data_IF_837942812251
#
_entry.id   IF_837942812251
#
_cell.length_a   1.000
_cell.length_b   1.000
_cell.length_c   1.000
_cell.angle_alpha   90.00
_cell.angle_beta   90.00
_cell.angle_gamma   90.00
#
_symmetry.space_group_name_H-M   'P 1'
#
loop_
_entity.id
_entity.type
_entity.pdbx_description
1 polymer ?
#
# COMPACT_ATOMS: atom_id res chain seq x y z
N UNK A 1 -25.58 1.48 7.39
CA UNK A 1 -24.72 1.21 6.25
C UNK A 1 -23.53 1.07 6.67
N UNK A 2 -22.89 0.32 7.15
CA UNK A 2 -21.25 0.01 7.79
C UNK A 2 -20.33 0.27 6.75
N UNK A 3 -19.68 1.29 6.32
CA UNK A 3 -18.76 1.66 5.21
C UNK A 3 -17.84 0.79 5.88
N UNK A 4 -17.57 -0.69 5.21
CA UNK A 4 -16.54 -1.50 5.34
C UNK A 4 -15.61 -0.54 4.07
N UNK A 5 -14.39 0.03 4.56
CA UNK A 5 -13.43 0.45 3.71
C UNK A 5 -12.79 -0.52 3.23
N UNK A 6 -13.05 -2.05 3.00
CA UNK A 6 -12.68 -3.25 2.82
C UNK A 6 -13.39 -3.05 1.19
N UNK A 7 -14.68 -2.51 1.05
CA UNK A 7 -15.10 -2.84 -0.12
C UNK A 7 -14.47 -2.24 -1.43
N UNK A 8 -13.64 -0.97 -1.50
CA UNK A 8 -12.99 -0.59 -2.38
C UNK A 8 -11.55 -0.78 -3.08
N UNK A 9 -10.94 -1.06 -2.14
CA UNK A 9 -9.55 -1.21 -2.29
C UNK A 9 -9.15 -3.24 -2.07
N UNK A 10 -9.92 -3.65 -1.10
CA UNK A 10 -9.82 -5.27 -0.41
C UNK A 10 -11.07 -5.89 -1.24
N UNK A 11 -11.00 -6.95 -0.28
CA UNK A 11 -11.78 -8.00 -0.63
C UNK A 11 -12.87 -8.26 0.59
N UNK A 12 -13.49 -9.59 0.36
CA UNK A 12 -14.92 -9.43 1.43
C UNK A 12 -14.32 -10.71 2.14
N UNK A 13 -14.60 -10.68 3.57
CA UNK A 13 -14.05 -12.15 4.07
C UNK A 13 -14.50 -13.25 3.29
N UNK A 14 -15.80 -13.62 2.58
CA UNK A 14 -16.20 -14.77 2.16
C UNK A 14 -14.88 -15.13 0.85
N UNK A 15 -14.99 -13.82 -0.01
CA UNK A 15 -13.94 -14.04 -1.02
C UNK A 15 -12.76 -14.40 -0.44
N UNK A 16 -12.13 -13.78 0.65
CA UNK A 16 -10.79 -14.48 0.59
C UNK A 16 -11.25 -15.58 1.34
N UNK A 17 -11.68 -16.32 2.08
CA UNK A 17 -11.98 -17.61 2.86
C UNK A 17 -11.88 -18.61 1.52
N UNK A 18 -12.39 -18.38 0.43
CA UNK A 18 -12.82 -19.18 -0.93
C UNK A 18 -11.43 -19.31 -1.35
N UNK A 19 -10.48 -18.03 -1.60
CA UNK A 19 -9.49 -17.89 -2.21
C UNK A 19 -8.19 -18.75 -1.35
N UNK A 20 -8.57 -18.89 -0.30
CA UNK A 20 -8.08 -19.91 1.05
C UNK A 20 -7.95 -21.16 0.67
N UNK A 21 -8.96 -21.71 0.14
CA UNK A 21 -9.31 -23.10 -0.18
C UNK A 21 -8.58 -23.51 -1.23
N UNK A 22 -8.57 -22.90 -1.78
CA UNK A 22 -7.88 -23.03 -3.65
C UNK A 22 -6.37 -22.54 -3.68
N UNK A 23 -5.93 -22.19 -2.66
CA UNK A 23 -4.29 -21.73 -2.67
C UNK A 23 -4.06 -20.76 -3.34
N UNK A 24 -5.33 -19.76 -3.89
CA UNK A 24 -5.19 -19.18 -4.96
C UNK A 24 -4.95 -18.00 -4.97
N UNK A 25 -4.89 -16.93 -5.37
CA UNK A 25 -4.60 -15.17 -4.89
C UNK A 25 -5.96 -14.34 -5.39
N UNK A 26 -5.99 -13.20 -4.96
CA UNK A 26 -7.00 -12.12 -5.43
C UNK A 26 -6.39 -10.73 -5.90
N UNK A 27 -5.22 -10.46 -5.50
CA UNK A 27 -4.07 -9.69 -6.21
C UNK A 27 -2.40 -9.54 -6.29
N UNK A 28 -1.79 -9.13 -7.08
CA UNK A 28 -0.31 -9.24 -7.36
C UNK A 28 0.09 -7.39 -7.65
N UNK A 29 0.59 -7.54 -6.19
CA UNK A 29 1.50 -6.06 -6.33
C UNK A 29 2.61 -6.04 -7.59
N UNK A 30 2.76 -5.01 -8.52
CA UNK A 30 4.40 -4.77 -9.32
C UNK A 30 4.59 -3.88 -8.92
N UNK A 31 6.12 -3.92 -8.99
CA UNK A 31 6.81 -2.62 -8.96
C UNK A 31 7.48 -2.87 -10.46
N UNK A 32 7.44 -2.17 -11.48
CA UNK A 32 8.26 -1.90 -12.50
C UNK A 32 9.50 -1.81 -12.97
N UNK A 33 10.02 -0.84 -11.81
CA UNK A 33 11.44 0.10 -12.25
C UNK A 33 11.99 0.73 -10.75
N UNK A 34 13.10 0.70 -10.42
CA UNK A 34 13.26 1.62 -9.53
C UNK A 34 13.62 3.07 -10.04
N UNK A 35 13.12 3.48 -11.09
CA UNK A 35 13.68 4.95 -11.42
C UNK A 35 12.62 5.65 -10.50
N UNK A 36 12.87 6.72 -9.96
CA UNK A 36 11.72 7.79 -9.51
C UNK A 36 12.40 9.45 -9.81
N UNK A 37 11.13 10.16 -9.96
CA UNK A 37 11.51 11.38 -10.35
C UNK A 37 11.71 11.90 -8.73
N UNK A 38 11.02 11.34 -8.10
CA UNK A 38 11.45 11.86 -6.47
C UNK A 38 12.41 11.28 -5.51
N UNK A 39 12.96 11.60 -4.47
CA UNK A 39 13.88 10.68 -3.27
C UNK A 39 13.35 10.72 -1.92
N UNK A 40 12.21 10.97 -1.97
CA UNK A 40 11.31 10.84 -0.53
C UNK A 40 12.37 10.26 0.76
N UNK A 41 12.50 10.75 1.67
CA UNK A 41 12.81 10.70 2.74
C UNK A 41 12.23 8.84 3.77
N UNK A 42 10.93 8.82 2.90
CA UNK A 42 10.37 7.36 3.77
C UNK A 42 10.09 5.90 3.05
N UNK A 43 10.84 6.74 1.93
CA UNK A 43 10.82 5.86 0.78
C UNK A 43 11.10 4.49 1.05
N UNK A 44 10.02 3.35 0.91
CA UNK A 44 10.44 1.99 1.48
C UNK A 44 11.27 1.44 0.60
N UNK A 45 11.47 1.21 -0.49
CA UNK A 45 12.06 0.83 -2.02
C UNK A 45 13.40 1.40 -2.02
N UNK A 46 13.74 2.58 -1.19
CA UNK A 46 14.91 3.40 -2.09
C UNK A 46 14.97 4.39 -3.05
N UNK A 47 13.46 3.88 -3.91
CA UNK A 47 14.16 4.44 -5.18
C UNK A 47 14.58 5.56 -5.63
N UNK A 48 14.94 5.47 -7.06
CA UNK A 48 16.14 6.63 -7.76
C UNK A 48 16.38 6.30 -8.84
N UNK A 49 17.10 5.63 -9.05
CA UNK A 49 17.97 4.61 -10.15
C UNK A 49 16.95 3.80 -10.73
N UNK A 50 17.28 3.33 -11.74
CA UNK A 50 16.67 2.08 -12.32
C UNK A 50 17.75 1.17 -12.10
N UNK A 51 17.44 -0.02 -11.87
CA UNK A 51 18.43 -1.31 -11.74
C UNK A 51 18.68 -1.65 -12.84
N UNK A 52 19.72 -2.95 -13.25
CA UNK A 52 20.13 -3.76 -14.03
C UNK A 52 19.40 -4.64 -14.14
N UNK A 53 18.88 -5.43 -14.93
CA UNK A 53 17.79 -6.31 -15.48
C UNK A 53 16.26 -6.38 -14.90
N UNK A 54 15.79 -5.06 -14.61
CA UNK A 54 14.40 -4.86 -14.55
C UNK A 54 13.26 -5.80 -15.59
N UNK A 55 12.22 -6.04 -14.80
CA UNK A 55 11.28 -7.46 -15.89
C UNK A 55 10.98 -6.17 -17.35
N UNK A 56 11.21 -7.18 -18.30
CA UNK A 56 10.56 -6.66 -19.63
C UNK A 56 9.23 -6.54 -19.65
N UNK A 57 8.23 -5.96 -20.46
CA UNK A 57 7.13 -6.14 -20.74
C UNK A 57 6.73 -7.18 -21.06
N UNK A 58 7.18 -8.55 -21.78
CA UNK A 58 6.74 -9.90 -21.38
C UNK A 58 6.57 -9.92 -20.23
N UNK A 59 7.73 -10.23 -19.75
CA UNK A 59 7.88 -10.94 -18.13
C UNK A 59 6.77 -10.22 -17.82
N UNK A 60 6.61 -8.92 -17.28
CA UNK A 60 5.36 -8.64 -16.60
C UNK A 60 4.37 -9.12 -17.45
N UNK A 61 3.72 -9.27 -18.01
CA UNK A 61 2.65 -9.56 -18.85
C UNK A 61 2.19 -10.89 -18.38
N UNK A 62 3.71 -11.69 -18.76
CA UNK A 62 3.58 -13.23 -18.41
C UNK A 62 2.91 -13.01 -16.69
N UNK A 63 3.36 -12.38 -15.70
CA UNK A 63 3.17 -12.60 -13.88
C UNK A 63 1.62 -11.83 -14.34
N UNK A 64 0.89 -11.16 -14.85
CA UNK A 64 -0.25 -10.81 -14.89
C UNK A 64 -1.31 -11.98 -14.92
N UNK A 65 -1.08 -12.35 -16.24
CA UNK A 65 -1.67 -13.90 -17.02
C UNK A 65 -1.29 -15.01 -15.53
N UNK A 66 -0.26 -15.25 -15.65
CA UNK A 66 0.03 -16.33 -14.18
C UNK A 66 -1.13 -16.05 -12.84
N UNK A 67 -1.21 -14.46 -12.96
CA UNK A 67 -1.95 -14.18 -11.49
C UNK A 67 -3.03 -14.36 -11.62
N UNK A 68 -3.78 -13.88 -12.38
CA UNK A 68 -5.26 -14.32 -13.67
C UNK A 68 -5.81 -16.04 -13.13
N UNK A 69 -4.35 -16.52 -13.97
CA UNK A 69 -4.73 -17.94 -13.29
C UNK A 69 -4.89 -18.38 -12.36
N UNK A 70 -4.55 -17.86 -11.46
CA UNK A 70 -4.05 -18.43 -9.84
C UNK A 70 -5.68 -17.61 -9.24
N UNK A 71 -6.49 -16.58 -10.12
CA UNK A 71 -7.62 -16.61 -9.49
C UNK A 71 -7.72 -14.48 -9.13
N UNK A 72 -6.48 -13.84 -9.19
CA UNK A 72 -6.64 -12.50 -9.23
C UNK A 72 -7.92 -11.92 -9.64
N UNK A 73 -8.39 -10.95 -9.04
CA UNK A 73 -9.47 -10.01 -9.71
C UNK A 73 -8.52 -8.86 -9.68
N UNK A 74 -7.17 -8.25 -9.41
CA UNK A 74 -6.89 -7.16 -9.23
C UNK A 74 -5.41 -6.96 -9.41
N UNK A 75 -4.97 -6.09 -9.75
CA UNK A 75 -3.57 -5.73 -10.44
C UNK A 75 -3.09 -4.56 -9.50
N UNK A 76 -1.93 -4.10 -8.53
CA UNK A 76 -1.76 -2.89 -8.13
C UNK A 76 -0.29 -2.98 -8.73
N UNK A 77 0.15 -1.57 -9.22
CA UNK A 77 0.45 -1.48 -10.35
C UNK A 77 1.36 0.05 -8.78
N UNK A 78 2.49 -0.47 -8.43
CA UNK A 78 2.78 0.10 -7.23
C UNK A 78 4.18 0.96 -7.66
N UNK A 79 5.02 -0.08 -8.72
CA UNK A 79 5.97 1.25 -8.88
C UNK A 79 7.47 0.73 -8.60
N UNK A 80 7.41 0.72 -7.65
CA UNK A 80 9.13 0.03 -6.54
C UNK A 80 9.77 1.98 -6.67
N UNK A 81 9.21 2.34 -7.90
CA UNK A 81 10.23 3.65 -8.19
C UNK A 81 8.51 4.44 -8.58
N UNK A 82 8.71 5.31 -9.73
CA UNK A 82 7.21 5.73 -10.14
C UNK A 82 6.52 4.97 -11.64
N UNK A 83 5.83 4.47 -11.74
CA UNK A 83 5.38 3.50 -12.37
C UNK A 83 5.32 4.29 -13.44
N UNK A 84 5.00 5.45 -14.07
CA UNK A 84 5.36 6.52 -15.23
C UNK A 84 6.44 6.58 -15.63
N UNK A 85 7.33 6.33 -15.18
CA UNK A 85 8.48 6.29 -15.69
C UNK A 85 8.88 4.78 -16.51
N UNK A 86 8.25 3.96 -16.42
CA UNK A 86 8.15 2.67 -16.98
C UNK A 86 7.62 2.71 -18.51
N UNK A 87 8.37 2.58 -19.75
CA UNK A 87 7.99 2.88 -20.77
C UNK A 87 6.87 2.27 -21.58
N UNK A 88 6.56 0.82 -20.55
CA UNK A 88 5.51 0.51 -21.55
C UNK A 88 4.35 0.16 -20.30
N UNK A 89 4.31 1.38 -19.67
CA UNK A 89 3.27 1.10 -18.50
C UNK A 89 1.89 0.91 -18.88
N UNK A 90 1.62 2.03 -20.01
CA UNK A 90 0.10 2.39 -21.14
C UNK A 90 -0.39 0.85 -21.44
N UNK A 91 0.78 0.22 -21.88
CA UNK A 91 0.73 -1.27 -22.80
C UNK A 91 0.37 -2.29 -21.72
N UNK A 92 0.84 -1.97 -20.31
CA UNK A 92 0.29 -3.36 -19.26
C UNK A 92 -1.11 -2.90 -18.68
N UNK A 93 -1.58 -1.58 -18.93
CA UNK A 93 -2.58 -1.03 -18.68
C UNK A 93 -3.72 -1.42 -19.27
N UNK A 94 -3.34 -1.60 -20.43
CA UNK A 94 -4.27 -1.82 -21.71
C UNK A 94 -4.30 -3.27 -21.64
N UNK A 95 -3.17 -3.87 -21.31
CA UNK A 95 -3.72 -5.90 -20.78
C UNK A 95 -4.34 -5.72 -20.00
N UNK A 96 -3.93 -5.02 -18.63
CA UNK A 96 -5.03 -6.11 -17.62
C UNK A 96 -6.44 -5.48 -17.46
N UNK A 97 -6.48 -4.59 -18.43
CA UNK A 97 -8.12 -4.06 -18.65
C UNK A 97 -8.78 -4.96 -19.97
N UNK A 98 -7.83 -5.18 -21.00
CA UNK A 98 -8.61 -6.53 -21.77
C UNK A 98 -8.82 -7.65 -21.48
N UNK A 99 -8.45 -8.06 -20.45
CA UNK A 99 -8.32 -9.30 -19.02
C UNK A 99 -9.75 -9.17 -18.04
N UNK A 100 -10.01 -7.97 -18.05
CA UNK A 100 -11.22 -7.35 -17.20
C UNK A 100 -11.13 -8.02 -15.70
N UNK A 101 -9.24 -7.52 -15.19
CA UNK A 101 -9.13 -7.16 -14.26
C UNK A 101 -8.89 -5.90 -13.68
N UNK A 102 -9.61 -5.44 -12.44
CA UNK A 102 -9.44 -4.17 -11.71
C UNK A 102 -7.97 -3.57 -11.30
N UNK A 103 -7.62 -2.97 -11.66
CA UNK A 103 -6.65 -2.18 -11.12
C UNK A 103 -6.01 -1.23 -10.47
N UNK A 104 -5.27 -0.83 -9.94
CA UNK A 104 -5.27 0.45 -9.00
C UNK A 104 -3.37 0.31 -9.06
N UNK A 105 -3.21 2.42 -9.65
CA UNK A 105 -1.77 2.66 -9.72
C UNK A 105 -1.50 3.68 -8.83
N UNK A 106 -0.40 3.55 -7.77
CA UNK A 106 0.22 4.03 -6.82
C UNK A 106 1.51 5.03 -7.64
N UNK A 107 1.24 6.88 -7.58
CA UNK A 107 2.04 7.84 -8.33
C UNK A 107 2.11 8.52 -7.78
N UNK A 108 3.21 9.37 -7.84
CA UNK A 108 3.95 10.47 -7.15
C UNK A 108 2.94 11.84 -7.94
N UNK A 109 2.42 11.49 -8.79
CA UNK A 109 1.64 12.17 -9.45
C UNK A 109 2.09 13.63 -10.29
N UNK A 110 3.30 13.92 -10.06
CA UNK A 110 4.36 14.93 -11.16
C UNK A 110 4.62 14.42 -12.65
N UNK A 111 4.67 13.40 -13.03
CA UNK A 111 4.36 13.39 -14.65
C UNK A 111 2.77 13.14 -14.75
N UNK A 112 1.79 13.20 -14.36
CA UNK A 112 0.48 13.39 -14.94
C UNK A 112 0.54 14.51 -15.86
N UNK A 113 -0.63 14.24 -16.97
CA UNK A 113 -0.82 14.78 -18.16
C UNK A 113 -2.45 14.70 -18.79
N UNK A 114 -2.92 15.89 -19.05
CA UNK A 114 -4.62 15.60 -19.19
C UNK A 114 -4.59 14.43 -20.00
N UNK A 115 -3.62 14.30 -21.11
CA UNK A 115 -3.59 12.88 -22.01
C UNK A 115 -4.17 11.90 -21.09
N UNK A 116 -2.70 11.82 -20.46
CA UNK A 116 -2.48 10.30 -19.24
C UNK A 116 -3.65 10.41 -18.15
N UNK A 117 -4.48 11.64 -17.61
CA UNK A 117 -5.12 11.57 -16.55
C UNK A 117 -7.12 10.95 -17.48
N UNK A 118 -6.92 11.45 -18.91
CA UNK A 118 -8.12 10.43 -19.57
C UNK A 118 -7.55 9.36 -19.96
N UNK A 119 -7.10 9.03 -20.20
CA UNK A 119 -6.30 7.71 -20.34
C UNK A 119 -6.67 6.41 -19.39
N UNK A 120 -6.08 6.95 -17.94
CA UNK A 120 -6.50 5.98 -16.94
C UNK A 120 -8.07 5.80 -16.28
N UNK A 121 -8.46 7.29 -16.56
CA UNK A 121 -9.97 7.02 -16.54
C UNK A 121 -10.70 6.34 -17.53
N UNK A 122 -10.24 6.30 -19.01
CA UNK A 122 -11.15 5.51 -20.04
C UNK A 122 -10.71 3.83 -19.33
N UNK A 123 -9.56 3.35 -19.03
CA UNK A 123 -9.20 2.34 -18.44
C UNK A 123 -9.65 1.61 -17.15
N UNK A 124 -10.15 2.55 -16.58
CA UNK A 124 -11.13 2.38 -15.26
C UNK A 124 -9.69 2.11 -14.37
N UNK A 125 -8.69 2.77 -14.20
CA UNK A 125 -7.17 2.71 -13.67
C UNK A 125 -8.24 3.84 -11.70
N UNK A 126 -7.62 2.78 -10.75
CA UNK A 126 -8.60 3.39 -9.46
C UNK A 126 -6.89 4.00 -9.40
N UNK A 127 -6.49 5.52 -8.77
CA UNK A 127 -5.99 5.97 -8.51
C UNK A 127 -5.47 6.15 -6.97
N UNK A 128 -4.32 6.09 -6.50
CA UNK A 128 -3.95 6.21 -5.54
C UNK A 128 -2.40 7.47 -5.78
N UNK A 129 -3.13 9.09 -5.34
CA UNK A 129 -1.58 9.73 -5.44
C UNK A 129 -1.41 10.49 -3.99
N UNK A 130 0.04 10.09 -4.16
CA UNK A 130 1.05 10.57 -2.82
C UNK A 130 1.12 11.78 -2.98
N UNK A 131 0.12 12.45 -1.55
CA UNK A 131 0.16 13.54 -1.41
C UNK A 131 0.51 13.61 0.94
N UNK A 132 1.40 14.40 0.93
CA UNK A 132 1.63 13.94 2.48
C UNK A 132 1.56 15.52 3.42
N UNK A 133 1.56 16.54 2.66
CA UNK A 133 1.32 18.13 3.28
C UNK A 133 0.87 18.78 1.92
N UNK A 134 -0.18 19.90 2.64
CA UNK A 134 -0.87 21.13 1.75
C UNK A 134 0.10 22.07 1.76
N UNK A 135 1.47 21.99 2.96
CA UNK A 135 2.47 23.42 2.78
C UNK A 135 3.87 22.73 2.05
N UNK A 136 3.70 24.12 0.85
CA UNK A 136 5.18 22.93 -0.11
C UNK A 136 6.25 23.28 0.37
N UNK A 137 6.99 23.73 1.39
CA UNK A 137 8.13 23.02 2.11
C UNK A 137 8.20 22.13 3.15
N UNK A 138 7.15 21.23 3.49
CA UNK A 138 7.13 20.16 3.97
C UNK A 138 6.99 18.94 2.90
N UNK A 139 6.10 19.31 2.23
CA UNK A 139 5.56 18.32 1.26
C UNK A 139 7.22 18.22 0.40
N UNK A 140 7.86 19.40 -0.75
CA UNK A 140 9.14 19.13 -0.54
C UNK A 140 10.19 18.30 -0.16
N UNK A 141 10.19 18.59 1.30
CA UNK A 141 11.70 18.20 2.49
C UNK A 141 11.12 16.60 1.93
N UNK A 142 9.32 16.07 2.38
CA UNK A 142 9.32 14.96 2.38
C UNK A 142 9.57 14.21 0.77
N UNK A 143 9.57 14.85 0.10
CA UNK A 143 9.21 13.93 -1.38
C UNK A 143 11.54 14.11 -1.75
N UNK A 144 11.95 15.13 -0.58
CA UNK A 144 13.38 15.09 -1.31
C UNK A 144 13.59 15.74 -2.25
N UNK A 145 12.61 16.73 -3.16
CA UNK A 145 12.48 17.42 -3.87
C UNK A 145 12.10 18.68 -3.99
N UNK A 146 12.66 19.26 -4.14
CA UNK A 146 12.05 20.98 -4.46
C UNK A 146 11.23 21.11 -5.92
N UNK A 147 10.17 21.81 -5.63
CA UNK A 147 8.88 21.77 -6.21
C UNK A 147 7.87 20.63 -6.59
N UNK A 148 7.94 19.83 -5.73
CA UNK A 148 7.45 18.42 -5.85
C UNK A 148 5.87 18.86 -5.75
N UNK A 149 5.84 19.62 -4.19
CA UNK A 149 4.49 20.04 -3.70
C UNK A 149 3.52 20.35 -5.31
N UNK A 150 3.98 21.54 -6.08
CA UNK A 150 3.74 22.06 -6.97
C UNK A 150 3.36 20.98 -8.22
N UNK A 151 4.09 20.05 -8.72
CA UNK A 151 3.87 18.83 -9.34
C UNK A 151 2.78 18.13 -9.13
N UNK A 152 2.92 17.59 -7.52
CA UNK A 152 1.63 16.64 -7.11
C UNK A 152 0.02 17.24 -7.40
N UNK A 153 0.08 18.84 -6.88
CA UNK A 153 -1.32 19.63 -6.56
C UNK A 153 -1.55 19.92 -8.56
N UNK A 154 -0.28 20.23 -9.02
CA UNK A 154 -1.48 19.75 -10.47
C UNK A 154 -1.46 18.45 -10.77
N UNK A 155 -1.21 17.86 -10.83
CA UNK A 155 -1.53 16.13 -10.86
C UNK A 155 -2.81 15.60 -10.42
N UNK A 156 -2.39 16.41 -9.35
CA UNK A 156 -4.35 15.83 -8.22
C UNK A 156 -5.10 16.49 -9.26
N UNK A 157 -4.74 17.70 -10.01
CA UNK A 157 -5.89 18.69 -10.14
C UNK A 157 -6.37 18.13 -11.63
N UNK A 158 -5.62 17.93 -12.42
CA UNK A 158 -5.61 17.00 -13.36
C UNK A 158 -6.64 15.35 -13.75
N UNK A 159 -6.20 15.13 -12.48
CA UNK A 159 -7.00 13.51 -11.82
C UNK A 159 -8.56 14.29 -11.84
N UNK A 160 -8.98 15.28 -10.89
CA UNK A 160 -10.13 15.88 -10.62
C UNK A 160 -11.11 15.92 -12.27
N UNK A 161 -10.16 17.22 -12.88
CA UNK A 161 -10.67 17.67 -14.24
C UNK A 161 -10.98 16.24 -15.21
N UNK A 162 -10.28 15.60 -14.98
CA UNK A 162 -10.25 14.03 -15.64
C UNK A 162 -11.81 13.38 -15.32
N UNK A 163 -12.18 13.85 -14.53
CA UNK A 163 -13.52 13.12 -13.95
C UNK A 163 -13.54 12.26 -12.42
N UNK A 164 -12.13 12.36 -12.39
CA UNK A 164 -12.05 11.36 -10.77
C UNK A 164 -12.40 12.63 -9.75
N UNK A 165 -12.83 11.50 -8.22
CA UNK A 165 -13.43 10.51 -8.60
C UNK A 165 -14.67 10.29 -9.03
N UNK A 166 -14.90 9.19 -9.96
CA UNK A 166 -15.99 8.22 -10.42
C UNK A 166 -16.41 7.32 -10.45
N UNK A 167 -17.65 6.75 -11.18
CA UNK A 167 -18.57 4.93 -10.66
C UNK A 167 -17.20 4.46 -11.35
N UNK A 168 -16.47 3.27 -10.70
CA UNK A 168 -15.62 2.71 -10.91
C UNK A 168 -14.18 2.81 -10.80
N UNK A 169 -13.93 4.60 -10.58
CA UNK A 169 -12.66 4.99 -11.06
C UNK A 169 -12.22 5.86 -9.24
N UNK A 170 -12.23 5.29 -8.20
CA UNK A 170 -11.81 5.36 -7.03
C UNK A 170 -10.57 6.72 -7.36
N UNK A 171 -10.37 7.71 -6.47
CA UNK A 171 -9.52 8.94 -6.39
C UNK A 171 -8.89 8.59 -4.79
N UNK A 172 -7.81 8.27 -4.32
CA UNK A 172 -7.54 8.26 -3.12
C UNK A 172 -6.09 8.93 -2.99
N UNK A 173 -6.16 9.52 -2.17
CA UNK A 173 -4.83 10.70 -1.56
C UNK A 173 -4.55 9.33 -0.47
N UNK A 174 -2.98 9.02 -0.44
CA UNK A 174 -2.05 8.26 0.28
C UNK A 174 -1.22 9.02 0.49
N UNK A 175 -1.43 9.60 2.17
CA UNK A 175 -0.35 9.86 2.91
C UNK A 175 0.33 9.25 4.17
N UNK A 176 1.69 9.20 4.16
CA UNK A 176 2.40 8.51 5.68
C UNK A 176 2.27 9.55 6.50
N UNK A 177 1.47 9.29 7.93
CA UNK A 177 1.43 10.31 8.73
C UNK A 177 2.71 10.23 10.11
N UNK A 178 3.47 11.29 9.80
CA UNK A 178 4.40 11.42 10.01
C UNK A 178 4.17 13.04 11.40
N UNK A 179 6.26 12.87 11.71
CA UNK A 179 6.24 14.16 12.96
C UNK A 179 5.88 15.62 12.09
N UNK A 180 6.29 15.64 10.75
CA UNK A 180 6.12 17.17 9.88
C UNK A 180 5.08 17.38 9.58
N UNK A 181 4.10 16.66 9.13
CA UNK A 181 2.86 16.37 8.70
C UNK A 181 1.58 16.28 9.94
N UNK A 182 1.75 15.85 11.00
CA UNK A 182 0.96 15.66 11.89
C UNK A 182 -0.44 16.68 11.94
N UNK A 183 -0.27 18.06 11.84
CA UNK A 183 -1.12 18.52 12.39
C UNK A 183 -2.23 19.01 11.30
N UNK A 184 -1.37 18.57 9.88
CA UNK A 184 -1.91 18.80 8.31
C UNK A 184 -3.49 16.93 8.53
N UNK A 185 -2.95 16.52 8.99
CA UNK A 185 -3.96 15.28 8.93
C UNK A 185 -5.19 15.17 8.80
N UNK A 186 -5.38 16.21 10.07
CA UNK A 186 -7.20 16.10 9.78
C UNK A 186 -7.86 17.05 9.15
N UNK A 187 -7.20 18.52 8.42
CA UNK A 187 -7.85 19.14 7.68
C UNK A 187 -7.63 18.43 5.99
N UNK A 188 -7.03 17.83 5.65
CA UNK A 188 -6.39 16.94 4.37
C UNK A 188 -7.30 15.87 4.86
N UNK A 189 -7.55 14.99 5.71
CA UNK A 189 -9.13 14.11 6.03
C UNK A 189 -10.22 14.82 5.46
N UNK A 190 -10.58 15.48 6.09
CA UNK A 190 -12.01 16.15 6.36
C UNK A 190 -11.78 16.88 4.76
N UNK A 191 -10.70 17.47 4.11
CA UNK A 191 -11.02 18.16 2.68
C UNK A 191 -11.35 16.92 1.43
N UNK A 192 -10.58 15.34 1.90
CA UNK A 192 -10.43 14.63 0.60
C UNK A 192 -12.13 13.97 0.77
N UNK A 193 -12.59 13.86 2.08
CA UNK A 193 -14.42 13.46 2.20
C UNK A 193 -15.35 14.51 1.63
N UNK A 194 -14.59 15.73 1.74
CA UNK A 194 -15.65 16.57 1.30
C UNK A 194 -15.64 16.78 -0.61
N UNK A 195 -14.79 16.03 -1.27
CA UNK A 195 -14.50 16.09 -2.69
C UNK A 195 -14.49 14.37 -2.99
N UNK A 196 -15.24 13.41 -2.14
CA UNK A 196 -15.38 12.55 -2.96
C UNK A 196 -14.05 11.60 -2.45
N UNK A 197 -13.09 12.07 -2.47
CA UNK A 197 -11.47 11.16 -2.37
C UNK A 197 -11.99 10.92 -1.28
N UNK A 198 -11.20 8.70 -1.70
CA UNK A 198 -10.62 8.77 -0.26
C UNK A 198 -9.15 8.36 0.67
N UNK A 199 -9.37 9.18 1.76
CA UNK A 199 -7.71 9.53 2.16
C UNK A 199 -7.48 8.31 2.91
N UNK A 200 -6.68 7.66 2.13
CA UNK A 200 -5.52 6.36 2.00
C UNK A 200 -4.19 6.47 3.27
N UNK A 201 -4.27 6.69 4.62
CA UNK A 201 -3.86 8.09 5.40
C UNK A 201 -3.05 6.15 6.61
N UNK A 202 -2.00 6.19 6.56
CA UNK A 202 -1.04 5.04 7.03
C UNK A 202 0.33 5.40 7.53
N UNK A 203 0.39 4.51 9.01
CA UNK A 203 1.49 4.71 9.44
C UNK A 203 2.89 4.64 9.26
N UNK A 204 3.76 5.40 9.24
CA UNK A 204 5.49 5.09 8.93
C UNK A 204 5.34 3.77 9.63
N UNK A 205 6.30 3.24 8.28
CA UNK A 205 7.03 1.67 8.77
C UNK A 205 8.06 2.37 8.34
N UNK A 206 9.70 1.77 9.45
CA UNK A 206 10.77 2.15 9.11
C UNK A 206 11.51 1.23 8.71
N UNK A 207 11.35 1.58 7.63
CA UNK A 207 11.73 0.61 5.90
C UNK A 207 12.65 1.56 5.10
N UNK A 208 13.60 1.31 4.43
CA UNK A 208 14.36 2.04 3.55
C UNK A 208 14.89 2.81 3.91
N UNK A 209 14.75 3.72 3.10
CA UNK A 209 15.34 5.34 3.31
C UNK A 209 14.93 5.79 4.98
N UNK A 210 13.41 5.44 5.14
CA UNK A 210 13.08 5.51 6.81
C UNK A 210 13.80 5.28 7.65
N UNK A 211 14.56 4.59 7.74
CA UNK A 211 15.71 4.09 8.65
C UNK A 211 16.64 5.13 8.65
N UNK A 212 16.88 5.70 8.00
CA UNK A 212 18.29 6.79 8.47
C UNK A 212 17.47 8.35 8.72
N UNK A 213 15.73 8.37 8.48
CA UNK A 213 14.95 9.29 9.57
C UNK A 213 13.51 8.79 10.44
N UNK A 214 14.27 7.80 11.34
CA UNK A 214 13.45 6.76 12.55
C UNK A 214 12.43 8.11 13.25
N UNK A 215 12.87 9.26 13.04
CA UNK A 215 12.44 10.65 13.92
C UNK A 215 11.24 11.21 13.40
N UNK A 216 10.98 10.99 11.89
CA UNK A 216 9.60 11.09 11.66
C UNK A 216 8.51 10.49 11.84
N UNK A 217 8.93 9.53 12.59
CA UNK A 217 7.84 8.61 13.13
C UNK A 217 7.36 9.06 14.55
N UNK A 218 6.10 8.72 14.64
CA UNK A 218 4.71 9.41 15.76
C UNK A 218 4.90 8.34 16.78
N UNK A 219 5.30 8.24 18.19
CA UNK A 219 4.53 7.00 19.19
C UNK A 219 3.26 6.71 18.57
N UNK A 220 3.05 4.98 19.16
CA UNK A 220 1.97 4.78 18.79
C UNK A 220 0.57 5.66 19.19
N UNK A 221 0.95 5.84 20.58
CA UNK A 221 -0.70 6.81 20.76
C UNK A 221 -0.33 8.36 20.19
N UNK A 222 0.06 8.30 19.75
CA UNK A 222 0.05 10.00 18.89
C UNK A 222 -1.07 9.51 18.07
N UNK A 223 -0.49 8.44 16.91
CA UNK A 223 -1.22 7.50 15.97
C UNK A 223 -2.33 7.31 16.20
N UNK A 224 -2.62 6.59 17.59
CA UNK A 224 -4.18 6.12 18.27
C UNK A 224 -4.99 7.73 18.25
N UNK A 225 -4.27 8.78 19.05
CA UNK A 225 -5.29 10.05 19.31
C UNK A 225 -5.56 10.68 17.90
N UNK A 226 -4.64 10.74 16.88
CA UNK A 226 -4.99 10.97 15.24
C UNK A 226 -6.39 10.46 14.57
N UNK A 227 -6.59 8.77 14.42
CA UNK A 227 -7.40 8.12 14.17
C UNK A 227 -8.57 8.16 14.95
N UNK A 228 -8.22 7.55 16.03
CA UNK A 228 -9.74 8.26 17.18
C UNK A 228 -10.40 9.45 16.46
N UNK A 229 -9.59 10.74 16.43
CA UNK A 229 -10.63 11.78 16.26
C UNK A 229 -11.06 12.11 14.68
N UNK A 230 -10.35 11.44 13.38
CA UNK A 230 -10.25 10.82 11.85
C UNK A 230 -11.80 10.26 12.30
N UNK A 231 -11.84 8.92 13.12
CA UNK A 231 -13.19 8.46 12.94
C UNK A 231 -14.12 8.70 13.44
N UNK A 232 -14.19 9.96 14.64
CA UNK A 232 -15.08 10.58 15.09
C UNK A 232 -15.42 11.86 13.82
N UNK A 233 -14.71 12.53 13.17
CA UNK A 233 -14.71 13.21 12.34
C UNK A 233 -15.48 12.37 10.97
N UNK A 234 -15.26 11.34 10.84
CA UNK A 234 -16.55 10.24 9.87
C UNK A 234 -17.68 10.05 10.21
N UNK A 235 -17.86 9.75 11.57
CA UNK A 235 -19.47 9.92 11.97
C UNK A 235 -19.64 10.98 12.60
N UNK A 236 -19.68 11.87 12.96
CA UNK A 236 -20.04 13.30 12.86
C UNK A 236 -20.07 13.47 11.72
N UNK A 237 -19.84 14.20 10.47
CA UNK A 237 -19.84 15.04 9.59
C UNK A 237 -20.40 13.69 8.42
N UNK A 238 -19.63 12.92 7.76
CA UNK A 238 -19.98 11.94 6.85
C UNK A 238 -20.99 11.00 6.90
N UNK A 239 -21.24 10.44 8.10
CA UNK A 239 -22.02 9.45 8.62
C UNK A 239 -21.59 8.44 8.63
N UNK A 240 -19.86 8.00 8.47
CA UNK A 240 -18.88 7.03 8.07
C UNK A 240 -19.12 6.33 9.28
N UNK A 241 -18.76 4.86 9.71
CA UNK A 241 -18.77 4.32 11.28
C UNK A 241 -17.43 3.19 10.98
N UNK A 242 -16.16 3.48 11.65
CA UNK A 242 -15.22 2.57 12.13
C UNK A 242 -14.43 3.21 12.93
N UNK A 243 -14.14 1.77 13.36
CA UNK A 243 -12.55 1.93 14.72
C UNK A 243 -11.42 1.73 14.37
N UNK A 244 -10.69 2.72 14.74
CA UNK A 244 -9.14 2.83 14.53
C UNK A 244 -8.68 1.34 15.45
N UNK A 245 -8.02 0.77 14.72
CA UNK A 245 -7.19 -0.25 15.11
C UNK A 245 -6.21 -0.43 14.41
N UNK A 246 -4.57 -0.36 15.37
CA UNK A 246 -3.25 -1.37 14.83
C UNK A 246 -3.66 -2.33 13.85
N UNK A 247 -2.75 -2.52 12.93
CA UNK A 247 -2.11 -1.46 11.62
C UNK A 247 -3.07 -0.18 11.42
N UNK A 248 -2.38 0.73 11.12
CA UNK A 248 -2.79 1.94 10.92
C UNK A 248 -2.32 1.67 8.85
N UNK A 249 -2.87 0.95 7.91
CA UNK A 249 -2.28 1.15 7.09
C UNK A 249 -3.49 1.05 5.74
N UNK A 250 -3.49 2.34 5.82
CA UNK A 250 -5.05 2.84 4.70
C UNK A 250 -6.10 1.91 5.39
N UNK A 251 -6.02 0.85 6.07
CA UNK A 251 -7.63 -0.04 6.10
C UNK A 251 -6.97 -0.97 7.05
N UNK A 252 -7.74 -2.05 7.84
CA UNK A 252 -6.95 -3.29 8.27
C UNK A 252 -6.55 -3.83 7.42
N UNK A 253 -5.27 -4.12 6.81
CA UNK A 253 -4.41 -5.12 6.02
C UNK A 253 -4.87 -6.50 6.18
N UNK A 254 -5.47 -7.09 5.39
CA UNK A 254 -5.61 -8.92 4.85
C UNK A 254 -4.54 -8.87 4.02
N UNK A 255 -3.89 -8.39 3.06
CA UNK A 255 -2.90 -8.65 2.20
C UNK A 255 -2.01 -10.11 1.92
N UNK A 256 -1.79 -9.89 3.14
CA UNK A 256 -0.61 -11.63 3.15
C UNK A 256 -1.84 -12.98 2.90
N UNK A 257 -3.18 -13.08 3.38
CA UNK A 257 -3.96 -14.13 3.11
C UNK A 257 -4.35 -14.37 1.72
N UNK A 258 -4.06 -13.06 1.05
CA UNK A 258 -4.72 -13.20 -0.28
C UNK A 258 -3.51 -12.16 -1.60
N UNK A 259 -2.64 -12.00 -1.29
CA UNK A 259 -1.87 -11.23 -2.31
C UNK A 259 -0.03 -11.72 -2.13
N UNK A 260 0.76 -11.36 -2.83
CA UNK A 260 2.23 -10.98 -2.71
C UNK A 260 2.34 -9.56 -4.00
N UNK A 261 3.78 -9.36 -3.47
CA UNK A 261 4.59 -8.71 -4.46
C UNK A 261 5.50 -9.23 -5.33
N UNK A 262 5.81 -8.84 -6.88
CA UNK A 262 6.85 -9.12 -7.66
C UNK A 262 7.21 -8.01 -7.73
N UNK A 263 8.33 -7.87 -7.69
CA UNK A 263 9.67 -6.34 -7.60
C UNK A 263 9.95 -6.29 -8.82
N UNK A 264 10.68 -5.49 -9.17
CA UNK A 264 11.29 -4.77 -10.52
C UNK A 264 12.22 -5.69 -11.34
N UNK A 265 12.83 -6.73 -10.46
CA UNK A 265 13.68 -7.86 -10.78
C UNK A 265 13.16 -9.22 -10.77
N UNK A 266 11.92 -9.61 -10.43
CA UNK A 266 11.32 -10.45 -10.86
C UNK A 266 11.18 -11.55 -9.61
N UNK A 267 11.82 -10.90 -8.12
CA UNK A 267 11.10 -11.57 -6.63
C UNK A 267 10.42 -11.55 -6.85
N UNK A 268 9.94 -12.78 -6.04
CA UNK A 268 8.52 -12.61 -5.21
C UNK A 268 8.71 -12.39 -3.83
N UNK A 269 7.98 -11.56 -3.43
CA UNK A 269 7.89 -11.27 -1.76
C UNK A 269 6.23 -11.25 -1.03
N UNK A 270 6.24 -11.46 0.05
CA UNK A 270 4.62 -11.42 1.04
C UNK A 270 3.87 -10.18 0.94
N UNK A 271 4.69 -8.91 0.66
CA UNK A 271 4.50 -7.42 0.59
C UNK A 271 5.75 -6.49 0.73
N UNK A 272 5.36 -5.66 0.80
CA UNK A 272 6.62 -4.61 0.59
C UNK A 272 7.39 -4.14 1.96
N UNK A 273 6.68 -4.49 3.17
CA UNK A 273 6.91 -4.44 4.59
C UNK A 273 7.83 -5.67 4.93
N UNK A 274 7.80 -6.72 3.96
CA UNK A 274 9.07 -8.33 4.08
C UNK A 274 9.37 -8.12 3.11
N UNK A 275 10.85 -8.04 3.37
CA UNK A 275 11.99 -7.92 2.04
C UNK A 275 12.21 -9.71 1.94
N UNK A 276 11.56 -10.55 2.33
CA UNK A 276 12.44 -11.28 2.02
C UNK A 276 11.49 -12.25 0.71
N UNK A 277 12.85 -12.25 0.11
CA UNK A 277 12.69 -13.23 -1.70
C UNK A 277 12.04 -14.70 -1.30
N UNK A 278 10.73 -14.79 -1.84
CA UNK A 278 10.01 -16.18 -1.56
C UNK A 278 10.74 -16.90 -2.84
N UNK A 279 11.04 -16.45 -3.70
CA UNK A 279 11.39 -16.89 -5.16
C UNK A 279 11.91 -16.21 -6.18
N UNK A 280 11.70 -16.33 -7.09
CA UNK A 280 12.09 -15.50 -8.55
C UNK A 280 11.25 -15.92 -9.61
N UNK A 281 10.40 -15.41 -10.50
CA UNK A 281 9.86 -15.74 -11.84
C UNK A 281 10.07 -15.92 -12.75
N UNK A 282 11.22 -15.66 -13.33
CA UNK A 282 12.44 -16.03 -13.99
C UNK A 282 13.11 -17.59 -13.78
N UNK A 283 13.31 -18.02 -12.83
CA UNK A 283 13.28 -19.04 -11.94
C UNK A 283 12.15 -20.47 -12.04
N UNK A 284 11.11 -19.77 -11.63
CA UNK A 284 9.92 -20.58 -11.13
C UNK A 284 8.73 -20.22 -11.88
N UNK A 285 7.22 -20.83 -12.06
CA UNK A 285 5.89 -20.08 -11.82
C UNK A 285 5.89 -19.83 -10.74
N UNK A 286 4.88 -18.45 -10.95
CA UNK A 286 4.55 -17.77 -9.28
C UNK A 286 3.87 -18.72 -8.73
N UNK A 287 2.82 -19.23 -9.43
CA UNK A 287 2.03 -20.56 -8.80
C UNK A 287 2.77 -21.55 -7.79
N UNK A 288 3.93 -22.09 -8.73
CA UNK A 288 4.98 -22.53 -7.71
C UNK A 288 5.48 -22.15 -6.39
N UNK A 289 6.12 -20.70 -7.07
CA UNK A 289 6.66 -19.98 -5.84
C UNK A 289 6.01 -19.72 -4.19
N UNK A 290 4.44 -19.67 -4.42
CA UNK A 290 3.81 -19.92 -3.35
C UNK A 290 3.10 -21.03 -3.07
N UNK A 291 3.23 -22.34 -3.36
CA UNK A 291 2.77 -23.35 -2.83
C UNK A 291 3.67 -23.82 -2.20
N UNK A 292 4.96 -23.72 -2.88
CA UNK A 292 6.49 -24.01 -1.82
C UNK A 292 6.85 -23.47 -1.12
N UNK A 293 6.45 -21.97 -0.82
CA UNK A 293 7.00 -20.85 0.19
C UNK A 293 6.21 -21.40 2.00
N UNK A 294 7.19 -21.46 2.78
CA UNK A 294 6.75 -21.41 3.66
C UNK A 294 6.53 -20.53 4.83
N UNK A 295 7.10 -19.29 4.22
CA UNK A 295 6.80 -17.65 4.36
C UNK A 295 5.09 -17.63 4.30
N UNK A 296 4.45 -18.16 2.88
CA UNK A 296 3.27 -17.59 2.38
C UNK A 296 2.18 -18.79 3.23
N UNK A 297 3.30 -19.87 3.80
CA UNK A 297 1.95 -20.88 4.99
C UNK A 297 2.02 -20.03 6.03
N UNK A 298 2.50 -20.07 6.50
CA UNK A 298 3.04 -19.42 7.88
C UNK A 298 1.93 -17.87 7.88
N UNK A 299 2.26 -16.95 6.80
CA UNK A 299 1.11 -15.95 6.96
C UNK A 299 -0.22 -16.07 6.26
N UNK A 300 -0.65 -17.08 5.59
CA UNK A 300 -2.44 -17.68 5.55
C UNK A 300 -2.39 -18.35 6.61
N UNK A 301 -1.70 -19.06 7.25
CA UNK A 301 -2.14 -19.42 9.28
C UNK A 301 -1.85 -18.55 9.90
N UNK A 302 -1.43 -17.03 9.86
CA UNK A 302 -1.08 -16.44 11.05
C UNK A 302 -1.49 -16.36 12.07
N UNK A 303 -3.23 -16.48 12.27
CA UNK A 303 -3.63 -16.15 13.64
C UNK A 303 -3.47 -17.79 14.67
N UNK A 304 -2.93 -18.67 14.15
CA UNK A 304 -2.17 -19.63 14.77
C UNK A 304 -0.97 -19.66 15.39
N UNK A 305 -0.43 -18.60 14.40
CA UNK A 305 1.24 -18.57 14.40
C UNK A 305 1.74 -17.64 15.02
N UNK A 306 1.05 -16.45 14.99
CA UNK A 306 1.44 -14.83 15.41
C UNK A 306 1.93 -15.10 16.87
N UNK A 307 2.84 -14.12 17.23
CA UNK A 307 3.11 -13.85 19.03
C UNK A 307 1.78 -14.09 19.78
N UNK A 308 2.38 -14.71 21.08
CA UNK A 308 1.44 -15.44 22.10
C UNK A 308 0.56 -14.22 22.28
N UNK A 309 1.16 -12.98 22.63
CA UNK A 309 0.38 -11.76 23.23
C UNK A 309 -0.80 -11.80 22.54
N UNK A 310 -0.28 -11.60 20.96
CA UNK A 310 -1.69 -11.69 20.04
C UNK A 310 -2.86 -12.39 20.01
N UNK A 311 -2.57 -13.88 20.05
CA UNK A 311 -3.11 -14.70 20.45
C UNK A 311 -4.10 -14.60 21.39
N UNK A 312 -4.00 -14.05 22.50
CA UNK A 312 -4.59 -13.76 23.30
C UNK A 312 -5.36 -12.39 23.40
N UNK A 313 -5.18 -11.44 22.70
CA UNK A 313 -5.59 -10.27 22.18
C UNK A 313 -7.29 -10.64 22.44
N UNK A 314 -8.27 -9.34 22.23
CA UNK A 314 -9.37 -9.29 22.51
C UNK A 314 -9.82 -9.19 20.92
N UNK A 315 -8.91 -8.78 19.50
CA UNK A 315 -9.04 -9.38 18.35
C UNK A 315 -8.41 -10.08 17.77
N UNK A 316 -8.09 -11.40 18.65
CA UNK A 316 -7.65 -12.61 18.11
C UNK A 316 -8.29 -13.15 17.12
N UNK A 317 -7.99 -13.76 15.94
CA UNK A 317 -8.36 -14.20 14.77
C UNK A 317 -8.73 -13.24 13.96
N UNK A 318 -8.80 -11.50 13.94
CA UNK A 318 -9.24 -10.67 13.31
C UNK A 318 -8.14 -9.71 12.86
N UNK A 319 -7.21 -9.70 13.84
CA UNK A 319 -6.24 -8.87 13.43
C UNK A 319 -5.33 -9.19 14.01
N UNK A 320 -4.31 -9.25 13.03
CA UNK A 320 -2.61 -9.94 12.93
C UNK A 320 -1.63 -8.45 12.98
N UNK A 321 -1.41 -7.52 13.09
CA UNK A 321 -0.88 -6.29 13.25
C UNK A 321 -0.45 -6.48 11.73
N UNK A 322 0.79 -5.22 11.48
CA UNK A 322 1.55 -5.10 10.20
C UNK A 322 2.25 -6.25 10.54
N UNK A 323 2.71 -7.76 9.73
CA UNK A 323 3.86 -7.72 9.11
C UNK A 323 4.95 -7.55 9.06
N UNK A 324 4.89 -6.66 7.89
CA UNK A 324 5.96 -5.45 7.64
C UNK A 324 6.48 -4.92 8.87
N UNK A 325 5.81 -3.81 9.83
CA UNK A 325 6.35 -3.12 10.91
C UNK A 325 6.98 -4.53 11.87
N UNK A 326 6.38 -5.87 12.30
CA UNK A 326 6.77 -6.63 13.07
C UNK A 326 8.54 -7.05 12.42
N UNK A 327 8.54 -7.51 11.04
CA UNK A 327 9.47 -7.59 10.46
C UNK A 327 10.52 -6.73 10.29
N UNK A 328 10.45 -5.20 10.00
CA UNK A 328 11.55 -4.64 9.80
C UNK A 328 12.19 -4.11 11.28
N UNK A 329 11.41 -4.45 12.25
CA UNK A 329 11.89 -3.88 13.74
C UNK A 329 12.50 -5.14 14.33
N UNK A 330 12.05 -6.25 14.30
CA UNK A 330 12.82 -7.87 14.82
C UNK A 330 13.63 -8.52 13.97
N UNK A 331 13.29 -8.08 13.11
CA UNK A 331 13.88 -9.79 12.09
C UNK A 331 12.90 -10.75 11.62
N UNK A 332 11.63 -10.80 12.63
CA UNK A 332 10.84 -12.18 12.44
C UNK A 332 9.16 -11.42 12.10
N UNK A 333 8.88 -12.28 10.91
CA UNK A 333 7.21 -11.84 10.40
C UNK A 333 6.43 -12.42 11.54
N UNK A 334 6.58 -12.67 12.29
CA UNK A 334 5.51 -13.70 13.35
C UNK A 334 5.44 -13.06 14.23
N UNK A 335 6.77 -12.19 14.78
CA UNK A 335 6.42 -11.35 16.20
C UNK A 335 5.31 -10.26 15.93
N UNK A 336 5.06 -9.60 17.33
CA UNK A 336 3.91 -8.97 17.32
C UNK A 336 4.86 -7.36 16.91
N UNK A 337 3.49 -6.67 16.39
CA UNK A 337 3.65 -5.38 15.83
C UNK A 337 4.12 -4.76 16.81
N UNK A 338 5.07 -3.80 16.64
CA UNK A 338 5.49 -2.62 17.62
C UNK A 338 5.00 -1.52 17.76
N UNK A 339 4.20 -1.10 16.79
CA UNK A 339 3.06 -0.22 16.60
C UNK A 339 1.80 -0.61 16.88
N UNK A 340 1.37 -1.50 17.64
CA UNK A 340 -0.08 -1.84 18.31
C UNK A 340 0.03 -1.08 19.62
N UNK A 341 -0.43 -0.06 19.67
CA UNK A 341 -1.19 0.53 21.02
C UNK A 341 -1.48 -0.16 21.88
N UNK A 342 -2.40 -1.29 21.62
CA UNK A 342 -3.44 -2.56 22.71
C UNK A 342 -2.16 -3.21 23.50
N UNK A 343 -0.91 -2.73 23.44
CA UNK A 343 0.12 -3.90 24.23
C UNK A 343 0.70 -2.97 24.97
N UNK A 344 -0.03 -2.27 25.79
CA UNK A 344 0.26 -1.35 26.31
C UNK A 344 0.80 -2.03 27.87
N UNK A 345 1.92 -2.12 28.24
CA UNK A 345 2.21 -2.69 29.70
C UNK A 345 3.88 -3.80 29.20
N UNK A 346 4.25 -4.24 27.89
CA UNK A 346 5.40 -4.45 28.10
C UNK A 346 6.44 -3.77 27.12
N UNK A 347 7.52 -2.80 27.30
CA UNK A 347 8.37 -2.28 27.13
C UNK A 347 9.48 -3.25 26.80
N UNK A 348 9.19 -3.33 25.31
CA UNK A 348 10.86 -3.88 25.05
C UNK A 348 11.69 -2.92 25.11
N UNK A 349 12.69 -3.30 25.94
CA UNK A 349 14.12 -2.99 25.81
C UNK A 349 14.54 -3.15 24.68
N UNK A 350 14.72 -1.97 24.04
CA UNK A 350 15.27 -1.61 22.68
C UNK A 350 16.55 -2.11 23.11
N UNK A 351 17.85 -2.86 23.11
CA UNK A 351 19.09 -3.08 22.49
C UNK A 351 19.57 -2.47 21.30
N UNK A 352 20.84 -1.63 22.18
CA UNK A 352 21.13 -0.58 21.39
C UNK A 352 22.36 -1.31 20.66
#
# INVERSE_FOLDING_TARGET
MNYELDSELGFSRETIATCLERDGLLSVELEFTKKCNLRCIYCYSEAGEGLEQELSLREIVSVIEQARDLGAKKIVLLGGGEPFLFPDILEVIRHIYALGLSQAVFTNGMLLTEELCRFLFAHRVQVAIKHNSVHPAVQDALAGVAGAHRGIQRGLRLLMEAGYPGEGRPLCIQSVVCRQNRDEIEPMWIWAREHGITPYFEELTIQGRARQHAQLALPPEEIRAIFERLSRIDRERFGLRWDPRPPIAGFTCRRHLYSCLVNSQGFVQPCTGIELPIGNIREQPLGAILRESKIIRDLRGIYRQIDASCRVCQHAGECYGCRGNAYQATGDYLAADPACWLRQGTRATVCH
#
